data_IF_209354372935
#
_entry.id   IF_209354372935
#
_cell.length_a   1.000
_cell.length_b   1.000
_cell.length_c   1.000
_cell.angle_alpha   90.00
_cell.angle_beta   90.00
_cell.angle_gamma   90.00
#
_symmetry.space_group_name_H-M   'P 1'
#
loop_
_entity.id
_entity.type
_entity.pdbx_description
1 polymer ?
#
# COMPACT_ATOMS: atom_id res chain seq x y z
N UNK A 1 -19.74 9.21 -4.38
CA UNK A 1 -18.77 8.46 -3.16
C UNK A 1 -17.97 7.58 -3.76
N UNK A 2 -16.66 7.62 -3.32
CA UNK A 2 -15.85 7.44 -3.90
C UNK A 2 -15.24 6.02 -2.45
N UNK A 3 -15.03 4.38 -3.18
CA UNK A 3 -14.65 3.50 -2.18
C UNK A 3 -13.17 2.98 -2.63
N UNK A 4 -12.82 2.78 -1.21
CA UNK A 4 -11.42 2.79 -1.14
C UNK A 4 -10.88 1.17 -0.51
N UNK A 5 -10.59 0.28 -1.72
CA UNK A 5 -10.71 -1.03 -0.90
C UNK A 5 -9.10 -1.55 -0.35
N UNK A 6 -9.02 -1.50 0.71
CA UNK A 6 -7.40 -2.45 1.14
C UNK A 6 -6.89 -3.59 0.88
N UNK A 7 -6.63 -4.08 0.29
CA UNK A 7 -6.16 -5.25 -0.22
C UNK A 7 -4.98 -5.38 0.47
N UNK A 8 -5.35 -7.01 1.05
CA UNK A 8 -4.46 -7.36 2.20
C UNK A 8 -3.49 -8.65 1.74
N UNK A 9 -3.97 -8.92 0.27
CA UNK A 9 -3.50 -9.81 -0.82
C UNK A 9 -3.75 -11.42 0.16
N UNK A 10 -4.24 -11.47 1.11
CA UNK A 10 -4.20 -13.14 1.97
C UNK A 10 -5.29 -12.74 3.22
N UNK A 11 -5.52 -13.55 3.79
CA UNK A 11 -6.47 -13.55 5.09
C UNK A 11 -5.72 -13.69 6.62
N UNK A 12 -4.08 -13.43 6.33
CA UNK A 12 -3.44 -13.11 7.51
C UNK A 12 -3.53 -11.89 7.82
N UNK A 13 -4.44 -12.10 9.37
CA UNK A 13 -5.04 -10.78 10.74
C UNK A 13 -3.26 -9.88 10.69
N UNK A 14 -3.46 -8.78 10.71
CA UNK A 14 -2.39 -8.10 10.90
C UNK A 14 -2.78 -6.75 12.21
N UNK A 15 -2.29 -6.54 13.03
CA UNK A 15 -3.12 -5.64 14.17
C UNK A 15 -2.59 -4.34 13.49
N UNK A 16 -1.90 -3.81 12.87
CA UNK A 16 -1.19 -2.44 12.41
C UNK A 16 -2.02 -2.46 11.26
N UNK A 17 -2.31 -3.17 10.61
CA UNK A 17 -3.70 -2.53 9.34
C UNK A 17 -4.82 -2.63 9.91
N UNK A 18 -5.19 -3.57 10.80
CA UNK A 18 -6.52 -3.28 11.45
C UNK A 18 -6.60 -2.31 12.28
N UNK A 19 -5.69 -1.27 13.01
CA UNK A 19 -5.68 -0.31 13.55
C UNK A 19 -5.53 0.81 12.35
N UNK A 20 -4.57 1.23 11.47
CA UNK A 20 -4.45 1.76 10.44
C UNK A 20 -5.76 2.09 9.58
N UNK A 21 -6.62 0.99 9.30
CA UNK A 21 -7.59 0.81 8.56
C UNK A 21 -8.81 1.26 9.50
N UNK A 22 -8.77 1.28 10.68
CA UNK A 22 -10.17 1.85 11.59
C UNK A 22 -9.71 3.17 11.69
N UNK A 23 -8.46 3.82 12.02
CA UNK A 23 -8.32 5.10 11.80
C UNK A 23 -8.90 5.91 10.68
N UNK A 24 -8.57 4.92 9.35
CA UNK A 24 -9.27 5.80 8.21
C UNK A 24 -10.83 5.93 8.43
N UNK A 25 -11.25 4.89 8.48
CA UNK A 25 -12.76 4.44 8.74
C UNK A 25 -13.37 5.51 9.56
N UNK A 26 -12.57 6.20 11.01
CA UNK A 26 -12.63 6.94 12.19
C UNK A 26 -12.48 8.64 11.34
N UNK A 27 -11.77 9.04 10.62
CA UNK A 27 -11.22 9.78 9.86
C UNK A 27 -11.57 9.98 8.79
N UNK A 28 -11.93 9.62 7.78
CA UNK A 28 -12.23 9.57 6.46
C UNK A 28 -13.77 11.34 5.80
N UNK A 29 -12.91 12.35 5.63
CA UNK A 29 -13.84 13.17 4.75
C UNK A 29 -15.64 12.50 4.66
N UNK A 30 -16.43 13.33 4.31
CA UNK A 30 -17.80 12.78 4.20
C UNK A 30 -17.86 12.13 2.23
N UNK A 31 -18.27 11.14 2.34
CA UNK A 31 -18.32 10.65 0.72
C UNK A 31 -16.97 9.43 0.12
N UNK A 32 -16.39 9.64 1.53
CA UNK A 32 -15.16 8.62 1.46
C UNK A 32 -14.96 7.02 2.30
N UNK A 33 -15.51 6.21 1.56
CA UNK A 33 -15.89 4.89 2.37
C UNK A 33 -14.22 4.15 2.34
N UNK A 34 -14.11 3.34 3.55
CA UNK A 34 -12.91 2.19 3.73
C UNK A 34 -12.98 0.69 3.95
N UNK A 35 -12.73 -0.09 2.84
CA UNK A 35 -13.63 -1.89 3.10
C UNK A 35 -11.55 -2.68 2.72
N UNK A 36 -11.75 -3.50 3.76
CA UNK A 36 -10.57 -4.37 3.56
C UNK A 36 -11.44 -5.54 2.95
N UNK A 37 -10.18 -6.18 2.10
CA UNK A 37 -10.65 -7.44 1.90
C UNK A 37 -9.04 -8.12 1.32
N UNK A 38 -9.09 -9.48 1.45
CA UNK A 38 -7.92 -10.61 1.24
C UNK A 38 -7.39 -10.79 -0.39
N UNK A 39 -9.14 -9.98 -1.53
CA UNK A 39 -8.37 -9.77 -3.02
C UNK A 39 -8.92 -8.44 -3.37
N UNK A 40 -8.06 -7.71 -4.43
CA UNK A 40 -8.89 -6.44 -5.16
C UNK A 40 -10.62 -7.05 -5.32
N UNK A 41 -11.43 -6.42 -4.91
CA UNK A 41 -12.61 -5.83 -5.27
C UNK A 41 -12.85 -5.58 -6.53
N UNK A 42 -13.84 -5.58 -7.61
CA UNK A 42 -13.98 -5.59 -8.68
C UNK A 42 -15.23 -4.14 -8.85
N UNK A 43 -15.44 -3.50 -9.96
CA UNK A 43 -15.74 -2.08 -9.84
C UNK A 43 -15.42 -0.73 -10.12
N UNK A 44 -15.83 0.48 -9.67
CA UNK A 44 -15.29 1.77 -9.94
C UNK A 44 -14.62 2.05 -8.39
N UNK A 45 -14.03 1.28 -7.43
CA UNK A 45 -13.32 1.82 -6.31
C UNK A 45 -11.42 1.63 -6.75
N UNK A 46 -11.08 2.49 -6.01
CA UNK A 46 -9.61 2.52 -5.96
C UNK A 46 -8.99 1.46 -4.81
N UNK A 47 -8.19 0.55 -5.61
CA UNK A 47 -7.29 -0.60 -4.31
C UNK A 47 -6.47 0.03 -4.15
N UNK A 48 -6.33 0.10 -2.52
CA UNK A 48 -4.67 0.10 -2.09
C UNK A 48 -4.44 -1.37 -1.40
N UNK A 49 -2.90 -1.65 -2.05
CA UNK A 49 -2.90 -2.62 -1.69
C UNK A 49 -1.23 -2.40 -0.37
N UNK A 50 -1.31 -3.56 0.13
CA UNK A 50 -0.36 -3.30 1.37
C UNK A 50 0.63 -4.65 1.38
N UNK A 51 0.37 -5.89 0.74
CA UNK A 51 1.45 -6.74 0.49
C UNK A 51 1.32 -7.25 -1.45
N UNK A 52 1.53 -5.84 -1.86
CA UNK A 52 1.50 -6.57 -3.40
C UNK A 52 2.37 -7.57 -3.28
N UNK A 53 3.63 -7.42 -3.13
CA UNK A 53 4.46 -9.18 -3.54
C UNK A 53 3.89 -10.24 -3.09
N UNK A 54 2.46 -10.43 -2.64
CA UNK A 54 1.32 -11.40 -2.67
C UNK A 54 0.87 -11.90 -4.05
N UNK A 55 0.82 -10.71 -4.81
CA UNK A 55 -0.21 -10.34 -5.96
C UNK A 55 0.69 -10.92 -7.26
N UNK A 56 0.45 -11.90 -8.20
CA UNK A 56 0.63 -12.19 -9.36
C UNK A 56 0.44 -10.69 -10.74
N UNK A 57 -0.66 -10.12 -9.99
CA UNK A 57 -0.67 -8.68 -11.15
C UNK A 57 -1.98 -7.90 -10.61
N UNK A 58 -1.36 -6.47 -10.25
CA UNK A 58 -2.41 -5.65 -9.75
C UNK A 58 -3.39 -5.07 -10.53
N UNK A 59 -4.44 -4.74 -10.17
CA UNK A 59 -5.80 -4.36 -10.57
C UNK A 59 -6.33 -3.11 -10.49
N UNK A 60 -6.02 -2.01 -11.65
CA UNK A 60 -6.33 -0.68 -11.38
C UNK A 60 -7.39 0.21 -11.46
N UNK A 61 -7.85 1.25 -10.90
CA UNK A 61 -7.11 1.79 -10.83
C UNK A 61 -6.55 1.61 -9.28
N UNK A 62 -5.48 1.97 -9.24
CA UNK A 62 -4.39 0.90 -7.90
C UNK A 62 -3.14 1.98 -7.22
N UNK A 63 -2.93 2.32 -5.80
CA UNK A 63 -1.85 2.11 -5.26
C UNK A 63 -1.36 1.80 -4.35
N UNK A 64 -0.36 1.38 -3.93
CA UNK A 64 0.77 0.81 -3.42
C UNK A 64 1.76 1.47 -2.31
N UNK A 65 1.42 1.26 -0.73
CA UNK A 65 2.05 1.67 0.46
C UNK A 65 3.86 0.78 0.63
N UNK A 66 5.21 1.18 0.80
CA UNK A 66 5.91 0.47 0.67
C UNK A 66 6.10 0.14 2.26
N UNK A 67 5.57 -0.38 2.75
CA UNK A 67 5.78 -1.16 4.24
C UNK A 67 7.07 -1.92 4.95
N UNK A 68 8.25 -1.98 3.90
CA UNK A 68 9.19 -3.40 4.38
C UNK A 68 10.66 -1.67 4.23
N UNK A 69 11.46 -2.03 4.90
CA UNK A 69 12.73 -1.34 4.79
C UNK A 69 13.67 -2.14 3.58
N UNK A 70 13.70 -0.93 2.14
CA UNK A 70 14.43 -1.45 0.80
C UNK A 70 15.94 -1.67 1.08
N UNK A 71 16.47 -2.12 1.87
CA UNK A 71 17.69 -1.76 2.36
C UNK A 71 18.02 -3.28 3.48
N UNK A 72 16.69 -3.90 3.96
CA UNK A 72 16.59 -5.33 4.84
C UNK A 72 17.44 -6.04 4.09
N UNK A 73 18.13 -7.34 4.72
CA UNK A 73 18.97 -8.42 4.19
C UNK A 73 18.11 -9.92 4.58
N UNK A 74 16.94 -9.37 4.65
CA UNK A 74 15.87 -10.81 4.88
C UNK A 74 15.54 -11.51 3.55
N UNK A 75 15.54 -12.25 2.70
CA UNK A 75 15.55 -12.59 1.47
C UNK A 75 13.88 -12.45 0.98
N UNK A 76 13.14 -12.58 2.06
CA UNK A 76 11.61 -12.26 1.65
C UNK A 76 11.11 -11.27 1.57
N UNK A 77 11.86 -10.17 2.22
CA UNK A 77 11.58 -8.83 2.12
C UNK A 77 12.50 -7.85 0.97
N UNK A 78 13.13 -8.17 0.05
CA UNK A 78 14.22 -8.05 -0.98
C UNK A 78 13.65 -6.82 -1.82
N UNK A 79 13.42 -5.98 -2.36
CA UNK A 79 12.88 -4.85 -3.16
C UNK A 79 12.38 -6.01 -4.33
N UNK A 80 13.08 -6.99 -4.79
CA UNK A 80 13.08 -7.37 -6.50
C UNK A 80 11.62 -8.32 -5.92
N UNK A 81 11.07 -8.85 -4.80
CA UNK A 81 9.82 -9.58 -4.72
C UNK A 81 8.63 -8.52 -5.12
N UNK A 82 8.77 -7.35 -5.05
CA UNK A 82 8.10 -5.99 -4.94
C UNK A 82 7.93 -5.49 -6.24
N UNK A 83 9.33 -5.06 -6.83
CA UNK A 83 9.65 -4.21 -7.99
C UNK A 83 8.27 -4.47 -9.31
N UNK A 84 7.68 -5.66 -9.51
CA UNK A 84 6.95 -5.43 -10.81
C UNK A 84 5.47 -5.03 -10.38
N UNK A 85 5.23 -5.66 -9.15
CA UNK A 85 4.16 -4.85 -8.47
C UNK A 85 4.26 -3.32 -8.36
N UNK A 86 5.53 -2.73 -7.79
CA UNK A 86 5.45 -1.47 -7.59
C UNK A 86 5.52 -0.67 -9.39
N UNK A 87 5.42 -1.17 -10.20
CA UNK A 87 5.80 -0.72 -11.30
C UNK A 87 4.60 -0.94 -12.23
N UNK A 88 3.32 -1.75 -12.27
CA UNK A 88 2.13 -1.85 -12.40
C UNK A 88 1.27 -1.12 -11.50
N UNK A 89 1.47 -0.12 -10.70
CA UNK A 89 0.75 0.43 -9.61
C UNK A 89 0.42 2.16 -10.48
N UNK A 90 -0.78 2.71 -10.10
CA UNK A 90 -1.00 3.88 -10.72
C UNK A 90 0.19 5.15 -9.59
N UNK A 91 0.56 4.32 -8.45
CA UNK A 91 1.08 5.40 -7.31
C UNK A 91 1.75 4.08 -6.41
N UNK A 92 3.10 4.51 -6.07
CA UNK A 92 3.89 3.95 -5.13
C UNK A 92 3.93 4.87 -3.62
N UNK A 93 3.19 4.72 -2.90
CA UNK A 93 3.59 5.51 -1.66
C UNK A 93 4.65 5.21 -1.17
N UNK A 94 5.58 6.37 -0.54
CA UNK A 94 7.10 5.62 -0.30
C UNK A 94 6.74 6.82 1.36
N UNK A 95 7.08 6.53 2.45
CA UNK A 95 7.07 7.35 3.77
C UNK A 95 7.96 8.12 3.92
N UNK A 96 8.89 7.95 3.07
CA UNK A 96 10.16 9.44 2.88
C UNK A 96 10.51 9.24 1.88
N UNK A 97 11.57 10.40 1.58
CA UNK A 97 12.52 10.65 0.74
C UNK A 97 13.58 9.56 0.35
N UNK A 98 13.80 9.08 1.52
CA UNK A 98 15.30 7.60 1.64
C UNK A 98 14.28 6.34 0.54
N UNK A 99 13.22 6.18 0.89
CA UNK A 99 12.41 5.42 -0.20
C UNK A 99 12.47 5.59 -1.44
N UNK A 100 11.76 6.90 -1.49
CA UNK A 100 11.41 7.46 -3.44
C UNK A 100 12.61 7.14 -3.49
N UNK A 101 13.55 7.70 -3.62
CA UNK A 101 14.72 7.93 -4.41
C UNK A 101 15.67 6.70 -4.39
N UNK A 102 15.50 5.53 -3.22
CA UNK A 102 15.86 3.98 -3.69
C UNK A 102 15.03 3.65 -5.25
N UNK A 103 14.23 3.93 -4.71
CA UNK A 103 12.60 3.32 -6.10
C UNK A 103 13.27 4.16 -7.33
N UNK A 104 13.27 4.94 -7.04
CA UNK A 104 13.77 6.05 -8.42
C UNK A 104 15.15 5.32 -9.36
N UNK A 105 15.68 5.62 -8.26
CA UNK A 105 17.44 4.28 -8.76
C UNK A 105 17.28 2.95 -9.08
N UNK A 106 16.42 2.16 -9.07
CA UNK A 106 15.27 1.15 -9.85
C UNK A 106 14.35 0.91 -10.42
N UNK A 107 14.42 2.60 -11.24
CA UNK A 107 13.44 2.89 -12.50
C UNK A 107 12.31 2.69 -11.92
N UNK A 108 11.63 3.28 -10.72
CA UNK A 108 10.38 3.05 -10.44
C UNK A 108 9.83 4.62 -9.71
N UNK A 109 9.69 5.55 -11.02
CA UNK A 109 8.74 6.57 -11.14
C UNK A 109 7.78 7.43 -10.72
N UNK A 110 6.84 5.80 -10.90
CA UNK A 110 5.31 6.64 -9.92
C UNK A 110 5.38 6.72 -8.86
N UNK A 111 6.01 7.11 -8.11
CA UNK A 111 6.23 7.16 -6.59
C UNK A 111 5.74 8.68 -5.95
N UNK A 112 5.00 8.65 -5.02
CA UNK A 112 5.02 10.04 -4.04
C UNK A 112 5.13 9.52 -2.68
N UNK A 113 5.74 10.63 -1.82
CA UNK A 113 6.27 11.40 -0.50
C UNK A 113 4.68 10.83 0.06
N UNK A 114 4.26 9.88 1.49
CA UNK A 114 3.20 10.27 2.02
C UNK A 114 3.51 9.90 3.48
N UNK A 115 4.46 10.53 4.48
CA UNK A 115 5.05 9.86 5.60
C UNK A 115 3.95 9.12 6.64
N UNK A 116 4.36 8.32 7.26
CA UNK A 116 3.59 7.88 8.36
C UNK A 116 3.25 9.31 9.45
N UNK A 117 1.89 9.06 10.08
CA UNK A 117 1.57 9.71 10.21
C UNK A 117 1.70 8.74 12.05
N UNK A 118 1.56 9.86 13.15
CA UNK A 118 1.75 9.35 14.64
C UNK A 118 0.65 9.48 14.86
N UNK A 119 -0.19 9.06 15.96
CA UNK A 119 -1.19 9.28 16.50
C UNK A 119 -1.12 8.65 18.31
N UNK A 120 -1.11 9.67 19.25
CA UNK A 120 -0.87 9.90 20.22
C UNK A 120 -1.65 8.73 21.28
N UNK A 121 -2.38 7.58 20.80
CA UNK A 121 -2.93 6.95 21.70
C UNK A 121 -2.34 5.22 21.27
N UNK A 122 -1.17 5.03 19.89
CA UNK A 122 -0.84 4.27 20.14
C UNK A 122 0.93 4.31 19.82
#
# INVERSE_FOLDING_TARGET
MLLVNHVMSNNVASGIFSDIISYYRSFAPPGIEHVASASATLGGMIRHYHRPNLESRLSGPCVVTVHHDLRDDDPSLTVQHFTDRYREANRVICLNTLQRDYLAAEGITNTVVIPHGYHARY
#
